data_IF_939157990390
#
_entry.id   IF_939157990390
#
_cell.length_a   1.000
_cell.length_b   1.000
_cell.length_c   1.000
_cell.angle_alpha   90.00
_cell.angle_beta   90.00
_cell.angle_gamma   90.00
#
_symmetry.space_group_name_H-M   'P 1'
#
loop_
_entity.id
_entity.type
_entity.pdbx_description
1 polymer ?
#
# COMPACT_ATOMS: atom_id res chain seq x y z
N UNK A 1 -30.71 -7.81 -20.08
CA UNK A 1 -29.61 -8.50 -19.88
C UNK A 1 -28.49 -7.81 -19.35
N UNK A 2 -27.83 -8.23 -18.09
CA UNK A 2 -26.81 -7.47 -17.33
C UNK A 2 -25.57 -8.38 -17.61
N UNK A 3 -24.56 -7.87 -18.43
CA UNK A 3 -23.42 -7.64 -18.60
C UNK A 3 -22.19 -8.28 -17.78
N UNK A 4 -22.24 -9.17 -16.86
CA UNK A 4 -20.79 -9.60 -15.89
C UNK A 4 -19.73 -9.14 -16.53
N UNK A 5 -19.29 -8.35 -16.78
CA UNK A 5 -17.64 -8.28 -16.98
C UNK A 5 -16.83 -8.45 -16.07
N UNK A 6 -16.49 -9.61 -16.59
CA UNK A 6 -15.36 -10.84 -15.54
C UNK A 6 -13.72 -9.53 -15.22
N UNK A 7 -13.84 -9.29 -14.14
CA UNK A 7 -12.80 -8.78 -13.50
C UNK A 7 -11.54 -9.94 -13.62
N UNK A 8 -11.07 -9.74 -14.99
CA UNK A 8 -9.50 -10.69 -15.15
C UNK A 8 -8.64 -9.56 -14.19
N UNK A 9 -8.51 -9.88 -13.61
CA UNK A 9 -7.65 -9.41 -12.48
C UNK A 9 -6.17 -9.45 -13.07
N UNK A 10 -5.39 -9.32 -14.09
CA UNK A 10 -4.28 -9.24 -14.94
C UNK A 10 -3.04 -8.54 -13.71
N UNK A 11 -3.25 -9.29 -13.21
CA UNK A 11 -2.00 -9.11 -12.16
C UNK A 11 -0.87 -9.11 -12.51
N UNK A 12 -0.26 -8.32 -13.70
CA UNK A 12 1.18 -8.21 -14.02
C UNK A 12 1.77 -7.35 -13.13
N UNK A 13 2.50 -8.32 -11.91
CA UNK A 13 3.49 -7.95 -11.62
C UNK A 13 4.80 -7.37 -12.37
N UNK A 14 4.82 -6.21 -12.29
CA UNK A 14 5.80 -5.32 -12.90
C UNK A 14 6.80 -5.30 -11.95
N UNK A 15 8.41 -5.60 -12.17
CA UNK A 15 9.45 -5.43 -11.27
C UNK A 15 9.44 -3.92 -10.20
N UNK A 16 8.60 -3.10 -10.86
CA UNK A 16 8.18 -1.91 -9.63
C UNK A 16 7.58 -1.82 -8.94
N UNK A 17 5.95 -2.93 -8.75
CA UNK A 17 5.46 -3.45 -8.11
C UNK A 17 6.12 -4.27 -6.69
N UNK A 18 6.80 -5.14 -7.12
CA UNK A 18 7.72 -6.22 -6.52
C UNK A 18 8.41 -5.08 -5.33
N UNK A 19 9.16 -4.60 -5.76
CA UNK A 19 10.43 -3.85 -5.60
C UNK A 19 9.60 -3.03 -4.15
N UNK A 20 8.42 -2.50 -4.72
CA UNK A 20 7.71 -1.11 -3.78
C UNK A 20 7.31 -2.09 -2.52
N UNK A 21 6.64 -3.64 -3.15
CA UNK A 21 5.92 -4.16 -2.04
C UNK A 21 6.96 -4.47 -1.58
N UNK A 22 7.83 -5.23 -1.61
CA UNK A 22 9.15 -5.72 -1.04
C UNK A 22 9.70 -4.72 -0.01
N UNK A 23 9.80 -3.22 -0.44
CA UNK A 23 10.47 -2.16 0.57
C UNK A 23 9.30 -1.67 1.55
N UNK A 24 8.13 -1.85 1.17
CA UNK A 24 6.95 -1.40 2.48
C UNK A 24 6.96 -2.84 3.41
N UNK A 25 6.97 -3.71 3.09
CA UNK A 25 7.02 -5.10 3.49
C UNK A 25 8.03 -4.98 4.80
N UNK A 26 9.39 -4.55 4.16
CA UNK A 26 11.17 -4.53 4.73
C UNK A 26 10.64 -3.21 6.22
N UNK A 27 9.74 -2.08 5.83
CA UNK A 27 10.29 -1.12 6.37
C UNK A 27 8.86 -1.19 7.74
N UNK A 28 7.60 -2.44 7.47
CA UNK A 28 6.70 -2.50 8.55
C UNK A 28 7.25 -3.63 9.21
N UNK A 29 8.21 -4.36 8.68
CA UNK A 29 8.81 -5.18 9.73
C UNK A 29 10.16 -4.95 10.95
N UNK A 30 10.96 -3.42 9.95
CA UNK A 30 11.59 -3.01 10.94
C UNK A 30 10.81 -2.21 12.00
N UNK A 31 9.82 -1.63 11.63
CA UNK A 31 8.88 -0.78 12.76
C UNK A 31 8.35 -1.79 13.44
N UNK A 32 7.32 -2.59 13.32
CA UNK A 32 7.35 -3.92 14.58
C UNK A 32 8.07 -4.50 15.07
N UNK A 33 9.72 -4.84 14.56
CA UNK A 33 10.65 -5.38 15.71
C UNK A 33 11.27 -4.52 16.42
N UNK A 34 11.25 -2.97 16.16
CA UNK A 34 11.65 -1.96 16.91
C UNK A 34 10.35 -1.52 17.62
N UNK A 35 9.33 -1.34 17.24
CA UNK A 35 8.34 -1.57 18.69
C UNK A 35 7.96 -2.56 19.20
N UNK A 36 8.40 -3.69 18.79
CA UNK A 36 7.90 -5.08 19.56
C UNK A 36 9.86 -4.97 20.80
N UNK A 37 10.66 -4.46 20.68
CA UNK A 37 12.06 -4.53 21.28
C UNK A 37 11.53 -3.58 22.25
N UNK A 38 11.18 -2.26 22.25
CA UNK A 38 10.81 -1.06 22.93
C UNK A 38 9.71 -1.38 23.83
N UNK A 39 8.50 -2.25 23.65
CA UNK A 39 7.35 -2.97 24.09
C UNK A 39 8.34 -4.08 25.79
N UNK A 40 8.86 -4.76 24.80
CA UNK A 40 10.10 -5.69 25.45
C UNK A 40 11.27 -5.14 26.63
N UNK A 41 11.50 -4.05 26.07
CA UNK A 41 12.34 -2.83 26.93
C UNK A 41 11.73 -2.62 28.11
N UNK A 42 10.24 -1.98 27.96
CA UNK A 42 9.10 -1.19 29.15
C UNK A 42 8.89 -2.22 29.76
N UNK A 43 8.40 -3.73 29.59
CA UNK A 43 7.74 -4.52 30.26
C UNK A 43 8.99 -4.74 31.50
N UNK A 44 10.39 -5.38 30.68
CA UNK A 44 11.33 -5.79 31.52
C UNK A 44 11.94 -4.37 32.83
N UNK A 45 11.42 -3.25 32.26
CA UNK A 45 11.41 -1.76 33.61
C UNK A 45 10.73 -1.81 33.97
N UNK A 46 9.22 -2.14 33.86
CA UNK A 46 8.07 -2.44 34.74
C UNK A 46 8.20 -3.24 35.91
N UNK A 47 8.94 -4.66 35.24
CA UNK A 47 8.75 -6.02 36.25
C UNK A 47 9.87 -6.04 37.10
N UNK A 48 11.27 -5.22 37.27
CA UNK A 48 11.94 -4.82 37.92
C UNK A 48 11.44 -3.88 39.26
N UNK A 49 10.90 -2.81 38.27
CA UNK A 49 10.01 -1.84 39.46
C UNK A 49 9.20 -2.82 40.27
N UNK A 50 8.68 -3.50 39.77
CA UNK A 50 7.14 -3.99 40.98
C UNK A 50 7.55 -5.18 41.65
N UNK A 51 8.67 -5.55 41.49
CA UNK A 51 9.81 -6.23 42.74
C UNK A 51 8.33 -7.20 43.13
N UNK A 52 7.79 -8.11 41.99
CA UNK A 52 6.84 -9.30 42.24
C UNK A 52 7.60 -11.05 43.01
N UNK A 53 8.08 -10.30 44.24
CA UNK A 53 8.70 -11.40 45.19
C UNK A 53 7.48 -12.46 45.45
N UNK A 54 6.33 -12.52 44.78
CA UNK A 54 5.47 -13.56 45.48
C UNK A 54 5.40 -14.73 43.83
N UNK A 55 5.74 -15.80 44.08
CA UNK A 55 5.83 -16.60 42.95
C UNK A 55 4.24 -16.82 42.19
N UNK A 56 3.13 -16.41 42.89
CA UNK A 56 1.92 -16.65 42.30
C UNK A 56 1.36 -16.14 41.47
N UNK A 57 1.89 -14.61 41.87
CA UNK A 57 2.18 -13.08 40.53
C UNK A 57 3.01 -13.71 39.50
N UNK A 58 4.20 -14.30 39.98
CA UNK A 58 5.17 -14.28 38.66
C UNK A 58 4.46 -15.11 37.82
N UNK A 59 3.95 -16.54 38.31
CA UNK A 59 3.11 -17.30 37.54
C UNK A 59 2.32 -16.68 36.45
N UNK A 60 1.11 -15.89 36.79
CA UNK A 60 -0.06 -14.97 36.22
C UNK A 60 0.77 -14.23 35.77
N UNK A 61 1.64 -13.45 35.85
CA UNK A 61 1.97 -12.45 35.06
C UNK A 61 2.78 -13.04 33.77
N UNK A 62 3.37 -14.35 33.79
CA UNK A 62 4.00 -15.50 32.98
C UNK A 62 3.08 -15.80 32.12
N UNK A 63 2.04 -16.22 31.86
CA UNK A 63 0.69 -16.78 31.17
C UNK A 63 0.50 -15.10 30.68
N UNK A 64 0.06 -14.04 31.24
CA UNK A 64 -0.29 -13.26 30.21
C UNK A 64 0.33 -12.21 29.57
N UNK A 65 2.06 -12.45 29.46
CA UNK A 65 3.45 -12.33 28.86
C UNK A 65 2.85 -12.81 27.55
N UNK A 66 2.20 -14.26 27.65
CA UNK A 66 2.64 -14.88 26.40
C UNK A 66 1.62 -14.84 25.70
N UNK A 67 -0.05 -14.79 26.15
CA UNK A 67 -0.59 -14.28 26.05
C UNK A 67 -0.79 -13.00 24.89
N UNK A 68 -0.04 -11.80 25.52
CA UNK A 68 -0.18 -10.42 25.17
C UNK A 68 0.73 -10.65 23.97
N UNK A 69 2.25 -11.56 24.10
CA UNK A 69 3.19 -11.55 23.06
C UNK A 69 2.72 -11.95 21.60
N UNK A 70 1.55 -12.98 22.07
CA UNK A 70 0.92 -14.16 20.84
C UNK A 70 -0.08 -13.37 20.37
N UNK A 71 -0.96 -12.06 21.29
CA UNK A 71 -1.88 -10.99 20.63
C UNK A 71 -0.86 -10.06 19.70
N UNK A 72 0.13 -9.89 20.40
CA UNK A 72 1.18 -8.49 19.34
C UNK A 72 1.52 -9.59 18.10
N UNK A 73 2.08 -10.91 17.92
CA UNK A 73 2.17 -11.32 16.74
C UNK A 73 1.00 -11.35 15.82
N UNK A 74 -0.02 -11.76 16.25
CA UNK A 74 -1.63 -11.86 15.74
C UNK A 74 -2.06 -10.44 14.97
N UNK A 75 -1.50 -9.42 15.76
CA UNK A 75 -1.86 -7.71 15.23
C UNK A 75 -1.01 -7.98 13.52
N UNK A 76 0.47 -8.27 14.21
CA UNK A 76 1.88 -7.63 13.11
C UNK A 76 1.50 -8.34 11.99
N UNK A 77 1.08 -9.77 12.05
CA UNK A 77 0.75 -10.48 10.96
C UNK A 77 -0.39 -10.37 10.24
N UNK A 78 -1.55 -9.73 10.67
CA UNK A 78 -2.68 -9.16 10.31
C UNK A 78 -2.52 -7.70 9.43
N UNK A 79 -1.65 -6.35 10.42
CA UNK A 79 -1.42 -5.70 9.50
C UNK A 79 -0.68 -6.21 8.62
N UNK A 80 0.67 -6.74 8.44
CA UNK A 80 1.59 -7.25 7.07
C UNK A 80 0.32 -7.46 5.98
N UNK A 81 -0.64 -8.31 6.21
CA UNK A 81 -1.51 -8.57 4.88
C UNK A 81 -2.56 -7.71 4.33
N UNK A 82 -3.24 -6.70 5.84
CA UNK A 82 -3.59 -5.57 5.32
C UNK A 82 -3.14 -4.57 4.23
N UNK A 83 -1.56 -4.51 4.76
CA UNK A 83 -0.88 -3.65 4.16
C UNK A 83 -0.66 -4.29 2.60
N UNK A 84 -0.04 -5.22 2.19
CA UNK A 84 -0.27 -6.30 0.60
C UNK A 84 -1.60 -5.46 0.32
N UNK A 85 -2.78 -6.05 0.74
CA UNK A 85 -4.16 -5.74 0.07
C UNK A 85 -3.80 -4.48 0.04
N UNK A 86 -4.05 -3.29 0.92
CA UNK A 86 -4.03 -1.95 0.11
C UNK A 86 -2.70 -1.68 -0.90
N UNK A 87 -1.80 -2.20 -0.92
CA UNK A 87 -0.65 -1.66 -1.35
C UNK A 87 -1.42 -1.99 -3.10
N UNK A 88 -1.29 -3.11 -3.36
CA UNK A 88 -1.86 -4.23 -4.61
C UNK A 88 -3.33 -3.04 -5.01
N UNK A 89 -4.52 -2.96 -4.08
CA UNK A 89 -5.55 -1.95 -4.17
C UNK A 89 -5.30 -0.58 -4.98
N UNK A 90 -3.67 -0.30 -4.21
CA UNK A 90 -3.94 1.14 -4.59
C UNK A 90 -3.05 1.51 -6.12
N UNK A 91 -2.32 0.24 -5.75
CA UNK A 91 -1.88 -0.09 -6.96
C UNK A 91 -2.35 -0.27 -8.69
N UNK A 92 -3.74 -0.85 -8.35
CA UNK A 92 -4.27 -1.40 -9.52
C UNK A 92 -5.25 -0.16 -10.09
N UNK A 93 -5.28 0.82 -9.27
CA UNK A 93 -6.11 2.58 -9.39
C UNK A 93 -5.16 3.16 -10.21
N UNK A 94 -3.78 3.45 -9.60
CA UNK A 94 -2.69 4.33 -9.90
C UNK A 94 -2.21 3.36 -11.59
N UNK A 95 -2.12 2.40 -11.73
CA UNK A 95 -1.32 1.35 -13.01
C UNK A 95 -2.30 1.45 -14.11
N UNK A 96 -3.53 1.46 -14.09
CA UNK A 96 -4.42 1.94 -15.56
C UNK A 96 -4.68 2.98 -15.98
N UNK A 97 -4.74 4.25 -15.42
CA UNK A 97 -5.03 5.25 -16.23
C UNK A 97 -3.41 6.03 -16.85
N UNK A 98 -2.27 5.38 -16.22
CA UNK A 98 -1.07 5.83 -16.20
C UNK A 98 -0.67 5.08 -17.85
N UNK A 99 -0.80 3.66 -17.56
CA UNK A 99 -0.63 2.68 -18.84
C UNK A 99 -1.42 3.44 -19.85
N UNK A 100 -2.65 4.02 -19.81
CA UNK A 100 -3.64 4.53 -20.78
C UNK A 100 -2.84 5.47 -21.55
N UNK A 101 -2.67 6.58 -20.34
CA UNK A 101 -1.78 7.77 -20.97
C UNK A 101 -0.70 7.63 -21.45
N UNK A 102 -0.05 6.86 -21.41
CA UNK A 102 1.09 6.45 -22.15
C UNK A 102 0.59 5.52 -23.17
N UNK A 103 0.20 5.34 -23.85
CA UNK A 103 -0.31 4.54 -24.77
C UNK A 103 -1.11 5.62 -25.57
N UNK A 104 -1.79 6.72 -25.20
CA UNK A 104 -2.63 7.55 -25.78
C UNK A 104 -1.40 8.62 -26.29
N UNK A 105 -0.24 8.73 -25.89
CA UNK A 105 0.79 9.56 -26.00
C UNK A 105 1.76 9.41 -27.10
N UNK A 106 1.62 7.84 -26.89
CA UNK A 106 2.74 6.87 -28.27
C UNK A 106 2.47 6.90 -28.93
N UNK A 107 0.68 6.98 -29.44
CA UNK A 107 -0.12 6.79 -30.51
C UNK A 107 0.23 8.04 -30.86
N UNK A 108 0.27 9.59 -29.83
CA UNK A 108 0.21 10.72 -30.81
C UNK A 108 1.50 10.70 -31.61
N UNK A 109 2.82 10.16 -30.63
CA UNK A 109 3.93 10.78 -31.18
C UNK A 109 3.92 9.91 -32.76
N UNK A 110 3.75 8.59 -32.54
CA UNK A 110 3.50 7.58 -33.54
C UNK A 110 3.22 8.06 -35.11
N UNK A 111 1.83 8.93 -34.76
CA UNK A 111 1.07 9.26 -35.79
C UNK A 111 0.99 10.87 -36.40
N UNK A 112 1.51 11.78 -35.40
CA UNK A 112 1.74 13.33 -35.29
C UNK A 112 0.21 13.95 -34.87
N UNK A 113 -0.69 13.31 -34.86
CA UNK A 113 -2.07 13.33 -34.12
C UNK A 113 -2.09 14.28 -32.65
N UNK A 114 -2.48 14.90 -32.74
CA UNK A 114 -2.46 15.05 -31.15
C UNK A 114 -3.42 14.31 -29.92
N UNK A 115 -2.70 13.76 -29.13
CA UNK A 115 -3.14 12.98 -28.20
C UNK A 115 -4.55 12.94 -28.08
N UNK A 116 -5.35 12.07 -27.87
CA UNK A 116 -6.32 12.29 -27.83
C UNK A 116 -6.46 11.94 -25.52
N UNK A 117 -6.27 12.78 -25.06
CA UNK A 117 -6.11 12.52 -23.52
C UNK A 117 -7.87 12.26 -23.01
N UNK A 118 -8.21 11.13 -23.35
CA UNK A 118 -9.58 10.71 -22.56
C UNK A 118 -9.84 10.80 -20.47
N UNK A 119 -10.96 11.76 -19.67
CA UNK A 119 -11.05 11.44 -18.60
C UNK A 119 -11.04 10.10 -17.95
N UNK A 120 -10.02 10.34 -17.09
CA UNK A 120 -10.13 9.25 -15.88
C UNK A 120 -11.41 9.41 -15.13
N UNK A 121 -11.94 7.94 -14.75
CA UNK A 121 -13.15 7.42 -13.89
C UNK A 121 -13.16 8.46 -12.78
N UNK A 122 -14.16 8.79 -12.38
CA UNK A 122 -14.49 9.69 -11.17
C UNK A 122 -14.13 9.68 -9.82
N UNK A 123 -13.45 8.52 -9.74
CA UNK A 123 -12.67 8.20 -8.47
C UNK A 123 -11.29 7.89 -8.61
N UNK A 124 -10.97 8.15 -9.23
CA UNK A 124 -9.08 8.06 -9.45
C UNK A 124 -8.55 8.77 -9.19
N UNK A 125 -7.49 8.87 -8.60
CA UNK A 125 -6.77 9.91 -7.92
C UNK A 125 -5.70 10.92 -8.89
N UNK A 126 -5.66 10.50 -10.25
CA UNK A 126 -5.35 11.30 -10.98
C UNK A 126 -6.14 12.29 -11.73
N UNK A 127 -6.94 12.23 -11.37
CA UNK A 127 -8.11 13.29 -11.90
C UNK A 127 -7.76 14.45 -12.99
N UNK A 128 -7.56 15.45 -12.00
CA UNK A 128 -6.71 16.69 -12.15
C UNK A 128 -5.23 16.35 -12.71
N UNK A 129 -4.22 15.88 -12.73
CA UNK A 129 -3.77 15.82 -13.30
C UNK A 129 -3.93 15.17 -14.69
N UNK A 130 -5.10 14.13 -14.92
CA UNK A 130 -5.92 14.28 -16.55
C UNK A 130 -6.54 15.66 -17.47
N UNK A 131 -6.79 16.31 -16.26
CA UNK A 131 -7.28 17.28 -16.63
C UNK A 131 -6.13 18.56 -16.78
N UNK A 132 -5.57 18.62 -16.25
CA UNK A 132 -4.37 19.56 -16.47
C UNK A 132 -3.81 19.47 -18.02
N UNK A 133 -3.08 18.03 -17.92
CA UNK A 133 -2.76 17.20 -19.18
C UNK A 133 -3.63 17.53 -20.48
N UNK A 134 -4.91 17.45 -20.51
CA UNK A 134 -6.09 17.78 -21.50
C UNK A 134 -6.16 19.34 -21.82
N UNK A 135 -5.71 20.41 -21.00
CA UNK A 135 -5.60 21.69 -21.01
C UNK A 135 -4.47 21.71 -21.78
N UNK A 136 -3.50 21.07 -21.75
CA UNK A 136 -1.67 21.14 -22.55
C UNK A 136 -2.25 21.04 -23.90
N UNK A 137 -2.74 19.41 -23.51
CA UNK A 137 -2.79 18.73 -25.16
C UNK A 137 -3.63 19.67 -26.10
N UNK A 138 -4.57 20.54 -26.00
CA UNK A 138 -5.27 21.03 -26.23
C UNK A 138 -4.76 22.60 -26.53
N UNK A 139 -4.09 23.46 -25.74
CA UNK A 139 -3.36 24.13 -26.19
C UNK A 139 -2.26 24.09 -27.27
N UNK A 140 -1.89 23.18 -27.37
CA UNK A 140 -1.05 22.95 -28.68
C UNK A 140 -1.69 22.62 -29.66
N UNK A 141 -2.99 22.00 -29.60
CA UNK A 141 -3.75 21.94 -30.78
C UNK A 141 -4.37 23.02 -31.31
N UNK A 142 -4.12 24.36 -30.86
CA UNK A 142 -4.91 25.43 -31.30
C UNK A 142 -3.75 26.20 -31.76
N UNK A 143 -2.74 26.30 -31.83
CA UNK A 143 -1.22 26.87 -32.34
C UNK A 143 -0.73 26.37 -33.33
N UNK A 144 -1.45 25.51 -34.02
CA UNK A 144 -0.76 24.91 -35.60
C UNK A 144 -1.89 25.24 -36.36
#
# INVERSE_FOLDING_TARGET
MTHKRKIQLKIAFGDFQVRFILSVLALSLFVSTFLGYKLYNIERENTKILQIQNEMVSQLVGEFDQGLLLFVVLIVVLQAVALVFLIVHLMQRVAGPIYRIQKELETSIQTGEPAQVHPVRKNDEFQEFFKVLQLYVQKFKNHD
#
